data_IF_633303648522
#
_entry.id   IF_633303648522
#
_cell.length_a   1.000
_cell.length_b   1.000
_cell.length_c   1.000
_cell.angle_alpha   90.00
_cell.angle_beta   90.00
_cell.angle_gamma   90.00
#
_symmetry.space_group_name_H-M   'P 1'
#
loop_
_entity.id
_entity.type
_entity.pdbx_description
1 polymer ?
#
# COMPACT_ATOMS: atom_id res chain seq x y z
N UNK A 1 -14.38 -14.73 -24.39
CA UNK A 1 -14.54 -14.96 -22.90
C UNK A 1 -13.32 -13.58 -22.01
N UNK A 2 -11.72 -14.39 -22.61
CA UNK A 2 -10.62 -13.63 -21.91
C UNK A 2 -10.44 -12.12 -22.35
N UNK A 3 -10.43 -12.31 -23.65
CA UNK A 3 -10.45 -10.32 -23.92
C UNK A 3 -11.56 -9.62 -23.06
N UNK A 4 -12.63 -10.12 -22.90
CA UNK A 4 -13.98 -9.26 -21.85
C UNK A 4 -13.32 -8.99 -20.31
N UNK A 5 -12.59 -10.32 -19.95
CA UNK A 5 -11.70 -10.02 -18.57
C UNK A 5 -10.62 -8.76 -18.52
N UNK A 6 -9.84 -9.45 -19.70
CA UNK A 6 -8.79 -8.40 -19.91
C UNK A 6 -9.06 -6.79 -20.09
N UNK A 7 -10.41 -6.69 -20.87
CA UNK A 7 -11.24 -5.50 -21.04
C UNK A 7 -11.44 -4.88 -19.59
N UNK A 8 -12.39 -5.79 -18.79
CA UNK A 8 -12.89 -5.02 -17.61
C UNK A 8 -11.34 -4.70 -16.66
N UNK A 9 -10.76 -5.82 -16.51
CA UNK A 9 -9.21 -5.95 -15.69
C UNK A 9 -8.61 -4.06 -15.89
N UNK A 10 -8.56 -4.16 -17.69
CA UNK A 10 -7.64 -2.51 -18.06
C UNK A 10 -8.71 -1.58 -17.79
N UNK A 11 -9.83 -1.70 -17.16
CA UNK A 11 -10.27 -0.21 -17.34
C UNK A 11 -10.58 -0.27 -15.69
N UNK A 12 -10.45 -1.20 -14.85
CA UNK A 12 -10.82 -1.23 -13.56
C UNK A 12 -9.31 -0.65 -12.74
N UNK A 13 -8.33 -0.76 -13.66
CA UNK A 13 -6.66 -0.27 -13.06
C UNK A 13 -6.94 1.17 -13.58
N UNK A 14 -7.69 1.50 -14.69
CA UNK A 14 -7.35 3.35 -15.06
C UNK A 14 -8.40 3.75 -14.40
N UNK A 15 -9.53 3.18 -13.87
CA UNK A 15 -10.39 3.93 -12.88
C UNK A 15 -9.69 4.56 -11.55
N UNK A 16 -8.90 2.90 -10.94
CA UNK A 16 -8.24 3.28 -9.99
C UNK A 16 -7.25 4.25 -10.14
N UNK A 17 -6.37 4.13 -11.22
CA UNK A 17 -5.34 5.29 -11.29
C UNK A 17 -5.78 6.73 -11.05
N UNK A 18 -7.56 7.04 -11.92
CA UNK A 18 -8.06 8.34 -12.28
C UNK A 18 -8.31 8.70 -10.89
N UNK A 19 -8.87 7.91 -9.92
CA UNK A 19 -9.24 7.92 -8.42
C UNK A 19 -8.20 8.31 -7.70
N UNK A 20 -6.90 7.88 -7.52
CA UNK A 20 -6.06 8.21 -7.07
C UNK A 20 -5.54 9.54 -7.22
N UNK A 21 -5.50 9.86 -8.55
CA UNK A 21 -5.36 11.09 -9.24
C UNK A 21 -5.76 12.25 -8.94
N UNK A 22 -7.26 12.00 -8.48
CA UNK A 22 -8.37 12.98 -8.48
C UNK A 22 -9.01 13.10 -6.79
N UNK A 23 -8.73 12.06 -6.37
CA UNK A 23 -9.54 11.90 -4.79
C UNK A 23 -8.22 12.60 -3.89
N UNK A 24 -7.36 12.95 -4.24
CA UNK A 24 -5.78 13.36 -3.78
C UNK A 24 -5.77 15.15 -3.87
N UNK A 25 -5.56 16.09 -3.08
CA UNK A 25 -5.41 16.64 -3.54
C UNK A 25 -3.84 17.30 -4.34
N UNK A 26 -3.89 17.81 -5.58
CA UNK A 26 -2.85 18.39 -6.41
C UNK A 26 -1.73 19.44 -5.56
N UNK A 27 -1.21 19.34 -5.71
CA UNK A 27 0.12 20.43 -5.17
C UNK A 27 -0.47 22.12 -5.58
N UNK A 28 -0.17 22.26 -4.50
CA UNK A 28 -1.18 23.89 -4.13
C UNK A 28 -2.57 24.00 -3.98
N UNK A 29 -2.72 22.55 -3.88
CA UNK A 29 -4.53 22.41 -3.27
C UNK A 29 -4.81 22.00 -1.71
N UNK A 30 -5.89 22.59 -1.36
CA UNK A 30 -6.35 22.34 -0.30
C UNK A 30 -7.09 21.23 0.21
N UNK A 31 -7.82 20.97 -1.52
CA UNK A 31 -9.27 19.74 -1.50
C UNK A 31 -8.74 19.16 -2.84
N UNK A 32 -9.51 17.66 -2.75
CA UNK A 32 -8.95 16.95 -4.23
C UNK A 32 -10.34 17.86 -5.44
N UNK A 33 -9.85 16.83 -6.36
CA UNK A 33 -10.92 17.44 -7.28
C UNK A 33 -12.02 16.77 -7.86
N UNK A 34 -12.11 15.38 -7.52
CA UNK A 34 -13.12 14.52 -6.79
C UNK A 34 -13.07 14.46 -4.98
N UNK A 35 -14.66 14.70 -4.65
CA UNK A 35 -14.83 14.50 -3.71
C UNK A 35 -15.85 13.95 -3.08
N UNK A 36 -16.50 13.04 -1.48
CA UNK A 36 -17.68 12.86 -1.56
C UNK A 36 -18.25 13.68 -0.96
N UNK A 37 -19.86 13.96 -1.48
CA UNK A 37 -20.25 15.29 -0.79
C UNK A 37 -20.69 15.77 -0.29
N UNK A 38 -20.88 15.07 1.37
CA UNK A 38 -20.62 15.29 2.57
C UNK A 38 -20.11 15.74 3.14
N UNK A 39 -18.67 16.40 2.26
CA UNK A 39 -17.26 16.33 3.13
C UNK A 39 -16.86 18.07 2.47
N UNK A 40 -17.11 19.16 2.83
CA UNK A 40 -16.41 20.63 2.33
C UNK A 40 -15.49 21.13 3.01
N UNK A 41 -15.07 20.40 4.20
CA UNK A 41 -13.71 20.80 4.85
C UNK A 41 -12.42 21.00 4.55
N UNK A 42 -11.60 21.76 4.45
CA UNK A 42 -10.00 22.06 4.01
C UNK A 42 -9.32 20.96 4.49
N UNK A 43 -8.13 19.86 3.94
CA UNK A 43 -7.28 19.36 4.38
C UNK A 43 -6.42 19.73 4.78
N UNK A 44 -5.74 19.21 5.98
CA UNK A 44 -4.60 19.72 6.70
C UNK A 44 -4.05 19.23 6.29
N UNK A 45 -2.25 19.97 6.26
CA UNK A 45 -1.03 19.40 5.75
C UNK A 45 -0.26 18.79 6.81
N UNK A 46 -0.18 17.40 7.38
CA UNK A 46 0.74 16.98 8.31
C UNK A 46 1.59 15.78 7.77
N UNK A 47 2.83 16.26 8.91
CA UNK A 47 3.80 14.87 8.24
C UNK A 47 3.15 13.61 8.70
N UNK A 48 4.10 12.47 7.91
CA UNK A 48 3.55 10.90 8.37
C UNK A 48 4.08 10.74 10.02
N UNK A 49 4.68 11.54 10.78
CA UNK A 49 5.31 11.14 12.05
C UNK A 49 4.33 12.40 12.90
N UNK A 50 3.77 12.93 12.43
CA UNK A 50 2.51 13.40 13.16
C UNK A 50 1.33 12.52 13.22
N UNK A 51 1.48 11.89 12.35
CA UNK A 51 -0.29 10.88 12.42
C UNK A 51 -0.03 9.41 12.43
N UNK A 52 1.34 8.93 12.53
CA UNK A 52 1.86 7.45 12.49
C UNK A 52 2.94 7.45 13.63
N UNK A 53 2.52 5.96 13.96
CA UNK A 53 4.17 5.43 14.63
C UNK A 53 4.57 4.44 14.25
N UNK A 54 6.16 4.29 13.91
CA UNK A 54 6.63 3.23 13.47
C UNK A 54 7.23 1.92 14.44
N UNK A 55 7.47 1.19 13.70
CA UNK A 55 7.29 -0.41 14.11
C UNK A 55 8.30 -1.42 14.00
N UNK A 56 9.61 -0.32 13.04
CA UNK A 56 10.51 -1.08 12.68
C UNK A 56 11.46 -1.74 13.07
N UNK A 57 11.46 -1.68 14.91
CA UNK A 57 12.47 -2.00 16.00
C UNK A 57 11.63 -3.52 15.66
N UNK A 58 11.01 -4.14 15.80
CA UNK A 58 9.56 -5.38 15.63
C UNK A 58 10.50 -6.14 14.43
N UNK A 59 10.80 -5.58 13.33
CA UNK A 59 11.87 -6.76 12.21
C UNK A 59 12.54 -7.52 12.38
N UNK A 60 12.39 -8.65 11.73
CA UNK A 60 13.47 -9.64 11.99
C UNK A 60 13.69 -10.19 10.63
N UNK A 61 14.70 -9.86 9.83
CA UNK A 61 15.42 -10.73 8.90
C UNK A 61 15.83 -11.89 9.11
N UNK A 62 15.58 -13.28 8.17
CA UNK A 62 15.41 -14.75 8.28
C UNK A 62 15.93 -14.72 6.81
N UNK A 63 17.24 -15.13 6.44
CA UNK A 63 17.73 -15.91 5.36
C UNK A 63 16.54 -17.02 4.86
N UNK A 64 16.58 -17.40 3.46
CA UNK A 64 15.33 -18.35 2.75
C UNK A 64 15.75 -19.14 3.47
N UNK A 65 16.46 -20.05 3.55
CA UNK A 65 16.97 -21.07 3.82
C UNK A 65 16.85 -21.67 5.50
N UNK A 66 16.58 -20.65 6.20
CA UNK A 66 16.38 -20.79 7.33
C UNK A 66 15.16 -20.13 8.08
N UNK A 67 14.40 -20.17 7.40
CA UNK A 67 13.13 -20.11 7.65
C UNK A 67 11.94 -21.43 7.77
N UNK A 68 11.40 -21.39 8.55
CA UNK A 68 10.41 -22.26 8.92
C UNK A 68 9.09 -22.12 8.07
N UNK A 69 8.55 -22.88 7.38
CA UNK A 69 7.18 -23.14 6.76
C UNK A 69 6.34 -22.70 7.58
N UNK A 70 5.26 -22.01 7.15
CA UNK A 70 4.03 -21.77 7.92
C UNK A 70 2.96 -21.01 7.25
N UNK A 71 1.98 -20.66 7.85
CA UNK A 71 0.86 -19.67 7.13
C UNK A 71 0.81 -18.19 7.14
N UNK A 72 1.97 -17.74 8.07
CA UNK A 72 2.25 -16.20 8.23
C UNK A 72 2.99 -15.81 6.70
N UNK A 73 2.38 -14.75 6.22
CA UNK A 73 3.49 -14.12 5.14
C UNK A 73 4.26 -13.73 5.59
N UNK A 74 5.63 -13.62 5.11
CA UNK A 74 6.74 -12.75 5.40
C UNK A 74 7.23 -12.16 4.04
N UNK A 75 7.16 -10.74 4.47
CA UNK A 75 6.81 -9.58 3.57
C UNK A 75 8.77 -8.72 3.41
N UNK A 76 8.52 -8.45 2.19
CA UNK A 76 9.96 -7.74 1.77
C UNK A 76 9.65 -6.56 1.35
N UNK A 77 10.87 -5.91 0.74
CA UNK A 77 10.22 -4.41 -0.11
C UNK A 77 9.10 -4.50 -1.06
N UNK A 78 9.15 -5.54 -1.64
CA UNK A 78 8.03 -5.70 -3.08
C UNK A 78 6.88 -6.89 -2.62
N UNK A 79 6.72 -6.87 -1.37
CA UNK A 79 5.76 -7.98 -1.02
C UNK A 79 5.54 -9.11 -0.06
N UNK A 80 4.70 -9.93 -0.65
CA UNK A 80 5.57 -11.49 -0.24
C UNK A 80 6.34 -11.89 -0.74
N UNK A 81 7.43 -12.60 -0.01
CA UNK A 81 8.29 -13.74 -0.47
C UNK A 81 8.12 -15.00 -0.10
N UNK A 82 7.45 -15.48 1.03
CA UNK A 82 6.97 -16.57 1.73
C UNK A 82 6.05 -16.70 2.29
N UNK A 83 6.07 -17.70 3.20
CA UNK A 83 5.20 -17.95 4.33
C UNK A 83 5.93 -19.07 5.23
N UNK A 84 6.04 -18.28 6.26
CA UNK A 84 6.50 -18.52 7.55
C UNK A 84 5.83 -19.06 8.83
N UNK A 85 6.48 -19.66 9.63
CA UNK A 85 6.01 -19.75 11.21
C UNK A 85 6.21 -18.76 12.23
N UNK A 86 5.07 -18.43 13.06
CA UNK A 86 5.56 -17.26 13.53
C UNK A 86 4.87 -15.84 12.80
N UNK A 87 4.93 -15.06 13.84
CA UNK A 87 5.05 -13.55 13.43
C UNK A 87 5.60 -12.42 13.60
N UNK A 88 6.19 -11.44 13.14
CA UNK A 88 6.60 -10.40 13.92
C UNK A 88 5.52 -9.17 14.60
N UNK A 89 4.53 -8.91 13.77
CA UNK A 89 3.94 -8.20 13.65
C UNK A 89 2.17 -8.63 13.86
N UNK A 90 1.33 -8.23 14.44
CA UNK A 90 0.01 -8.61 14.95
C UNK A 90 -0.96 -7.74 14.47
N UNK A 91 -1.58 -7.46 13.73
CA UNK A 91 -2.78 -6.26 13.53
C UNK A 91 -2.61 -4.85 12.19
N UNK A 92 -3.29 -4.58 12.28
CA UNK A 92 -3.42 -3.24 10.92
C UNK A 92 -1.88 -2.93 10.39
N UNK A 93 -1.48 -2.64 9.45
CA UNK A 93 -0.23 -1.83 9.62
C UNK A 93 0.22 -1.44 8.19
N UNK A 94 0.85 -0.08 7.98
CA UNK A 94 1.37 0.34 6.29
C UNK A 94 2.57 -0.49 6.06
N UNK A 95 2.85 -1.00 4.99
CA UNK A 95 4.35 -1.37 4.66
C UNK A 95 4.93 -0.70 3.67
N UNK A 96 6.03 0.41 4.07
CA UNK A 96 6.51 1.13 2.66
C UNK A 96 7.42 0.15 2.28
N UNK A 97 8.19 -0.01 0.98
CA UNK A 97 9.51 -0.13 0.95
C UNK A 97 10.79 0.68 1.43
N UNK A 98 12.05 -0.02 2.05
CA UNK A 98 13.11 0.44 2.73
C UNK A 98 13.97 0.88 1.58
N UNK A 99 14.31 -0.16 1.05
CA UNK A 99 15.64 -0.56 -0.03
C UNK A 99 14.63 -1.85 -1.07
N UNK A 100 15.84 -1.44 -2.48
CA UNK A 100 14.93 -2.55 -3.16
C UNK A 100 13.97 -2.48 -3.88
N UNK A 101 12.86 -1.69 -3.80
CA UNK A 101 11.83 -1.30 -4.78
C UNK A 101 11.87 -1.50 -6.12
N UNK A 102 11.17 -2.38 -6.75
CA UNK A 102 11.38 -2.35 -8.13
C UNK A 102 10.79 -2.08 -9.06
N UNK A 103 9.58 -1.28 -8.49
CA UNK A 103 9.30 -0.04 -9.39
C UNK A 103 8.84 1.75 -8.15
N UNK A 104 10.07 2.48 -8.99
CA UNK A 104 10.34 3.81 -8.01
C UNK A 104 8.99 4.88 -8.15
N UNK A 105 8.25 4.62 -9.65
CA UNK A 105 7.50 5.46 -10.00
C UNK A 105 6.18 5.09 -9.09
N UNK A 106 5.80 3.65 -8.80
CA UNK A 106 4.64 3.18 -8.22
C UNK A 106 5.13 2.56 -7.35
N UNK A 107 5.96 2.90 -6.06
CA UNK A 107 6.50 3.05 -4.85
C UNK A 107 5.85 1.78 -4.33
N UNK A 108 6.41 0.46 -3.94
CA UNK A 108 5.92 -0.58 -3.08
C UNK A 108 5.49 0.51 -1.61
N UNK A 109 4.02 0.52 -1.93
CA UNK A 109 3.11 0.87 -0.25
C UNK A 109 1.63 -0.07 -0.45
N UNK A 110 1.88 -0.60 1.08
CA UNK A 110 0.67 -1.73 1.54
C UNK A 110 -0.04 -1.87 2.80
N UNK A 111 -1.24 -1.18 2.88
CA UNK A 111 -1.86 -1.75 4.04
C UNK A 111 -2.31 -3.52 4.08
N UNK A 112 -1.35 -4.30 5.52
CA UNK A 112 -1.55 -5.39 5.63
C UNK A 112 -2.80 -5.67 7.02
N UNK A 113 -3.10 -6.70 7.24
CA UNK A 113 -4.08 -6.87 8.34
C UNK A 113 -3.47 -8.41 9.07
N UNK A 114 -3.51 -8.70 10.24
CA UNK A 114 -3.83 -9.60 10.93
C UNK A 114 -1.77 -9.83 11.07
N UNK A 115 -1.42 -11.41 11.08
CA UNK A 115 -0.02 -11.87 11.67
C UNK A 115 0.31 -11.47 10.60
N UNK A 116 1.64 -10.71 10.47
CA UNK A 116 2.62 -10.40 9.48
C UNK A 116 4.58 -10.48 9.97
N UNK A 117 4.97 -11.05 9.23
CA UNK A 117 6.32 -11.43 9.57
C UNK A 117 7.37 -10.20 8.30
N UNK A 118 7.76 -9.16 8.94
CA UNK A 118 8.43 -8.33 8.30
C UNK A 118 10.01 -8.57 8.12
N UNK A 119 10.74 -8.14 7.18
CA UNK A 119 12.19 -8.48 7.09
C UNK A 119 12.65 -6.49 7.40
N UNK A 120 14.17 -6.40 7.25
CA UNK A 120 14.25 -5.04 7.30
C UNK A 120 14.24 -4.18 5.68
N UNK A 121 13.76 -4.51 4.66
CA UNK A 121 13.68 -3.82 3.51
C UNK A 121 11.99 -3.25 3.37
N UNK A 122 11.17 -2.96 4.25
CA UNK A 122 10.21 -2.35 4.62
C UNK A 122 10.00 -1.34 5.74
N UNK A 123 9.62 -0.51 5.80
CA UNK A 123 9.62 0.03 7.27
C UNK A 123 7.63 -0.01 7.70
N UNK A 124 7.82 -0.01 8.66
CA UNK A 124 6.37 -0.38 9.34
C UNK A 124 5.49 0.65 9.94
N UNK A 125 4.59 0.96 9.68
CA UNK A 125 4.12 2.33 10.03
C UNK A 125 2.39 1.87 10.58
N UNK A 126 1.58 2.54 11.71
CA UNK A 126 0.81 2.24 12.09
C UNK A 126 -0.06 3.49 12.28
N UNK A 127 -1.10 3.94 11.78
CA UNK A 127 -1.83 5.39 11.82
C UNK A 127 -2.11 5.41 13.35
N UNK A 128 -2.12 6.62 14.07
CA UNK A 128 -2.11 7.00 15.27
C UNK A 128 -3.98 7.26 15.47
N UNK A 129 -4.31 6.37 16.67
CA UNK A 129 -5.77 5.99 16.70
C UNK A 129 -6.47 7.62 16.61
N UNK A 130 -8.04 7.52 16.07
CA UNK A 130 -8.29 8.62 16.26
C UNK A 130 -7.68 9.90 14.72
N UNK A 131 -6.63 9.03 15.05
CA UNK A 131 -5.93 10.56 14.24
C UNK A 131 -5.74 10.15 12.17
N UNK A 132 -5.63 8.63 12.25
CA UNK A 132 -5.29 8.66 10.80
C UNK A 132 -5.86 6.58 10.56
N UNK A 133 -6.86 6.76 9.21
CA UNK A 133 -6.86 5.33 9.12
C UNK A 133 -5.76 4.41 8.13
N UNK A 134 -5.13 3.41 8.37
CA UNK A 134 -3.97 2.78 7.73
C UNK A 134 -4.23 2.69 6.31
N UNK A 135 -5.37 2.19 5.86
CA UNK A 135 -5.72 2.27 4.09
C UNK A 135 -6.01 3.46 3.71
N UNK A 136 -6.64 4.58 4.12
CA UNK A 136 -5.49 5.78 3.47
C UNK A 136 -4.61 6.09 3.80
N UNK A 137 -3.71 6.00 4.73
CA UNK A 137 -2.37 6.23 4.66
C UNK A 137 -1.53 5.65 4.00
N UNK A 138 -1.86 4.31 3.42
CA UNK A 138 -1.04 3.69 2.93
C UNK A 138 -1.52 3.93 0.92
N UNK A 139 -2.98 4.83 1.16
CA UNK A 139 -2.90 5.78 -0.42
C UNK A 139 -1.90 7.19 -0.45
N UNK A 140 -2.24 7.56 0.79
CA UNK A 140 -1.60 8.97 0.38
C UNK A 140 -0.06 9.10 0.48
N UNK A 141 0.57 7.86 1.07
CA UNK A 141 1.79 7.62 1.32
C UNK A 141 2.65 6.96 -0.33
N UNK A 142 1.62 6.90 -1.16
CA UNK A 142 1.81 6.30 -2.43
C UNK A 142 2.01 7.28 -3.41
N UNK A 143 1.11 8.13 -3.47
CA UNK A 143 0.94 9.82 -4.15
C UNK A 143 1.66 10.36 -3.62
N UNK A 144 2.81 10.12 -2.62
CA UNK A 144 3.86 11.38 -2.59
C UNK A 144 4.62 10.86 -3.61
N UNK A 145 5.88 12.12 -3.84
CA UNK A 145 6.99 11.87 -4.60
C UNK A 145 7.99 11.48 -3.28
N UNK A 146 8.10 10.28 -3.47
CA UNK A 146 9.01 9.07 -2.83
C UNK A 146 10.25 9.17 -3.68
N UNK A 147 10.27 8.96 -5.06
CA UNK A 147 11.38 9.21 -5.94
C UNK A 147 12.36 9.94 -5.89
N UNK A 148 11.99 10.86 -5.61
CA UNK A 148 12.57 12.22 -5.44
C UNK A 148 13.77 12.61 -3.60
N UNK A 149 13.10 11.97 -3.01
CA UNK A 149 13.40 11.51 -1.78
C UNK A 149 14.38 10.22 -1.57
N UNK A 150 14.68 9.31 -2.37
CA UNK A 150 15.82 8.14 -2.52
C UNK A 150 17.23 8.83 -2.44
N UNK A 151 17.69 8.03 -1.27
CA UNK A 151 19.28 8.59 -1.41
C UNK A 151 20.10 6.92 -1.84
N UNK A 152 20.95 7.34 -2.64
CA UNK A 152 22.25 6.17 -2.65
C UNK A 152 21.69 5.73 -4.82
N UNK A 153 22.19 4.99 -5.42
CA UNK A 153 22.85 5.24 -6.50
C UNK A 153 22.00 3.68 -6.71
N UNK A 154 22.76 3.03 -7.55
CA UNK A 154 22.22 1.42 -7.96
C UNK A 154 21.32 0.65 -7.08
N UNK A 155 21.08 0.95 -5.18
CA UNK A 155 20.35 0.92 -4.54
C UNK A 155 19.73 1.67 -3.93
N UNK A 156 18.48 2.46 -4.54
CA UNK A 156 17.82 3.44 -4.00
C UNK A 156 17.24 3.11 -2.69
N UNK A 157 17.16 3.66 -1.46
CA UNK A 157 16.79 4.10 -0.47
C UNK A 157 15.90 4.91 0.22
N UNK A 158 14.86 5.12 0.91
CA UNK A 158 14.16 5.54 1.44
C UNK A 158 14.29 5.65 3.25
N UNK A 159 15.09 6.39 3.42
CA UNK A 159 15.68 6.69 5.21
C UNK A 159 14.16 6.80 5.86
N UNK A 160 14.00 6.07 7.19
CA UNK A 160 13.53 6.03 7.84
C UNK A 160 12.68 7.88 8.13
N UNK A 161 13.61 8.54 8.64
CA UNK A 161 13.69 9.73 8.76
C UNK A 161 13.08 11.26 7.53
N UNK A 162 13.77 9.97 6.62
CA UNK A 162 12.83 10.66 5.22
C UNK A 162 11.13 10.72 5.07
N UNK A 163 10.79 9.20 5.38
CA UNK A 163 9.89 8.43 5.76
C UNK A 163 8.46 9.20 6.55
N UNK A 164 9.22 9.09 7.48
CA UNK A 164 8.50 10.29 8.53
C UNK A 164 8.80 11.59 8.59
N UNK A 165 9.02 12.36 7.35
CA UNK A 165 9.19 13.75 7.36
C UNK A 165 8.44 14.15 5.76
N UNK A 166 7.74 13.18 5.16
CA UNK A 166 6.81 13.19 4.26
C UNK A 166 5.45 14.23 4.94
N UNK A 167 5.40 14.71 3.78
CA UNK A 167 4.08 16.09 3.77
C UNK A 167 3.30 15.50 3.18
N UNK A 168 1.94 15.43 3.58
CA UNK A 168 0.70 14.96 2.96
C UNK A 168 -0.52 15.62 3.20
N UNK A 169 -2.00 15.91 2.79
CA UNK A 169 -2.89 16.67 3.09
C UNK A 169 -3.97 15.36 3.73
N UNK A 170 -4.24 15.87 4.77
CA UNK A 170 -5.24 14.71 5.79
C UNK A 170 -6.26 15.71 5.85
N UNK A 171 -7.59 14.60 5.02
CA UNK A 171 -9.16 15.17 5.83
C UNK A 171 -9.19 14.84 7.34
N UNK A 172 -11.27 14.53 7.62
CA UNK A 172 -11.09 14.25 8.93
C UNK A 172 -11.07 12.85 8.51
N UNK A 173 -11.34 11.87 9.99
CA UNK A 173 -11.11 10.97 10.20
C UNK A 173 -12.19 10.46 9.07
N UNK A 174 -13.35 10.42 9.34
CA UNK A 174 -14.56 9.96 8.53
C UNK A 174 -14.27 9.64 7.03
N UNK A 175 -13.65 10.99 6.42
CA UNK A 175 -13.79 10.92 4.92
C UNK A 175 -12.49 10.31 4.76
N UNK A 176 -11.28 9.98 5.68
CA UNK A 176 -10.33 8.80 5.09
C UNK A 176 -10.89 7.90 5.19
N UNK A 177 -11.66 7.11 6.35
CA UNK A 177 -12.41 6.06 5.99
C UNK A 177 -13.22 5.64 4.83
N UNK A 178 -13.72 6.33 4.23
CA UNK A 178 -14.69 6.32 2.74
C UNK A 178 -13.94 6.45 1.69
N UNK A 179 -12.70 7.15 1.64
CA UNK A 179 -11.38 6.88 0.86
C UNK A 179 -11.03 5.62 0.92
N UNK A 180 -10.48 5.83 1.58
CA UNK A 180 -9.37 4.20 1.97
C UNK A 180 -10.59 3.10 1.96
N UNK A 181 -11.68 2.66 2.29
CA UNK A 181 -12.50 2.09 1.78
C UNK A 181 -12.60 1.65 0.23
N UNK A 182 -12.82 2.66 -0.32
CA UNK A 182 -13.49 2.34 -1.42
C UNK A 182 -11.99 2.13 -2.99
N UNK A 183 -11.09 2.63 -2.63
CA UNK A 183 -9.69 2.18 -3.18
C UNK A 183 -9.38 1.12 -2.77
N UNK A 184 -9.66 0.42 -1.55
CA UNK A 184 -9.54 -0.97 -1.15
C UNK A 184 -10.58 -1.77 -1.89
N UNK A 185 -11.54 -1.67 -2.04
CA UNK A 185 -12.62 -2.38 -2.64
C UNK A 185 -11.84 -2.12 -4.31
N UNK A 186 -11.60 -1.44 -5.07
CA UNK A 186 -11.02 -0.80 -6.33
C UNK A 186 -9.60 -2.22 -6.12
N UNK A 187 -8.99 -2.22 -5.50
CA UNK A 187 -7.74 -3.54 -5.58
C UNK A 187 -8.30 -4.50 -5.37
N UNK A 188 -9.36 -4.61 -4.14
CA UNK A 188 -9.74 -6.46 -4.06
C UNK A 188 -10.69 -6.43 -5.21
N UNK A 189 -11.19 -5.72 -6.64
CA UNK A 189 -11.99 -6.45 -7.52
C UNK A 189 -10.77 -6.27 -8.40
N UNK A 190 -9.63 -5.54 -9.23
CA UNK A 190 -8.97 -5.88 -9.81
C UNK A 190 -8.43 -7.16 -9.30
N UNK A 191 -7.57 -7.56 -7.97
CA UNK A 191 -6.83 -8.67 -7.88
C UNK A 191 -8.07 -9.91 -8.31
N UNK A 192 -9.40 -9.73 -7.84
CA UNK A 192 -10.28 -10.97 -8.14
C UNK A 192 -10.56 -11.16 -10.27
N UNK A 193 -10.42 -10.11 -10.96
CA UNK A 193 -10.20 -10.26 -12.21
C UNK A 193 -8.94 -10.46 -12.74
N UNK A 194 -7.72 -10.54 -11.82
CA UNK A 194 -6.60 -10.91 -12.17
C UNK A 194 -6.41 -12.43 -11.91
N UNK A 195 -6.93 -13.18 -10.69
CA UNK A 195 -7.09 -14.66 -10.59
C UNK A 195 -8.07 -15.05 -11.48
N UNK A 196 -8.98 -14.95 -11.90
CA UNK A 196 -10.18 -15.46 -13.22
C UNK A 196 -9.28 -16.00 -14.20
N UNK A 197 -8.81 -15.39 -15.10
CA UNK A 197 -8.17 -15.90 -15.97
C UNK A 197 -6.98 -17.40 -16.20
N UNK A 198 -6.81 -17.50 -14.90
CA UNK A 198 -5.49 -18.16 -14.20
C UNK A 198 -6.23 -19.91 -14.06
N UNK A 199 -7.57 -19.49 -13.14
CA UNK A 199 -8.38 -20.37 -12.87
C UNK A 199 -9.04 -21.03 -13.90
N UNK A 200 -9.64 -20.33 -15.15
CA UNK A 200 -10.19 -21.04 -16.78
C UNK A 200 -9.05 -21.64 -17.50
N UNK A 201 -7.90 -21.56 -17.48
CA UNK A 201 -6.83 -22.21 -17.85
C UNK A 201 -6.33 -23.61 -17.58
N UNK A 202 -6.54 -23.84 -16.08
CA UNK A 202 -6.61 -24.76 -15.30
C UNK A 202 -8.07 -26.42 -15.80
N UNK A 203 -9.10 -25.19 -15.82
CA UNK A 203 -10.23 -26.16 -16.14
C UNK A 203 -10.31 -26.43 -17.80
N UNK A 204 -9.77 -26.13 -18.54
CA UNK A 204 -9.59 -26.47 -19.73
C UNK A 204 -8.31 -27.24 -20.33
N UNK A 205 -7.41 -27.49 -19.46
CA UNK A 205 -6.08 -28.08 -19.60
C UNK A 205 -6.66 -29.62 -19.08
N UNK A 206 -7.57 -29.96 -18.21
CA UNK A 206 -8.13 -31.46 -18.01
C UNK A 206 -9.20 -31.97 -18.76
N UNK A 207 -9.26 -31.11 -19.90
CA UNK A 207 -10.80 -31.44 -20.37
C UNK A 207 -10.21 -32.21 -21.89
N UNK A 208 -9.04 -32.51 -22.01
CA UNK A 208 -8.20 -33.60 -23.07
C UNK A 208 -7.73 -34.55 -22.80
#
# INVERSE_FOLDING_TARGET
LITLHQRKLEKLMNVKKSMLEKMFPKQGSVVPEIRFCEFTDAWEQRKVQNVADRFDNLRIPVAANLRVPGTTPYYGANGIQDYVDGFTHDGEFVLVAEDGANDLKNYPVKCVNGRVWVNNHAHVLQGKARIADNSFLAFAISQSDIESLLVGGGRAKLNAETLMSIEFRLPCLQEQYRIGEYLTQLDHLITLHQRKPFLMKWRNSDAN
#
